data_IF_426199012857
#
_entry.id   IF_426199012857
#
_cell.length_a   1.000
_cell.length_b   1.000
_cell.length_c   1.000
_cell.angle_alpha   90.00
_cell.angle_beta   90.00
_cell.angle_gamma   90.00
#
_symmetry.space_group_name_H-M   'P 1'
#
loop_
_entity.id
_entity.type
_entity.pdbx_description
1 polymer ?
#
# COMPACT_ATOMS: atom_id res chain seq x y z
N UNK A 1 3.50 -3.93 -3.15
CA UNK A 1 2.55 -5.14 -2.91
C UNK A 1 1.42 -5.47 -2.94
N UNK A 2 0.71 -6.25 -3.12
CA UNK A 2 -0.72 -6.38 -3.11
C UNK A 2 -1.37 -7.76 -1.90
N UNK A 3 -2.44 -6.77 -1.18
CA UNK A 3 -2.69 -7.78 0.09
C UNK A 3 -4.16 -7.85 -0.64
N UNK A 4 -5.02 -8.92 -0.01
CA UNK A 4 -5.95 -9.14 -0.47
C UNK A 4 -6.86 -9.55 1.09
N UNK A 5 -8.54 -8.63 0.94
CA UNK A 5 -9.10 -9.00 1.95
C UNK A 5 -10.64 -9.35 1.91
N UNK A 6 -11.50 -9.66 2.51
CA UNK A 6 -12.76 -10.43 2.24
C UNK A 6 -13.76 -9.89 2.94
N UNK A 7 -15.29 -9.80 2.29
CA UNK A 7 -16.02 -8.91 3.02
C UNK A 7 -17.68 -9.99 2.32
N UNK A 8 -18.81 -10.00 3.41
CA UNK A 8 -19.53 -10.75 3.10
C UNK A 8 -20.71 -10.00 3.05
N UNK A 9 -21.39 -10.33 1.75
CA UNK A 9 -22.56 -9.61 1.53
C UNK A 9 -23.60 -10.65 0.95
N UNK A 10 -25.17 -10.24 1.47
CA UNK A 10 -26.23 -10.77 1.04
C UNK A 10 -26.72 -10.85 -0.19
N UNK A 11 -26.81 -11.80 -1.23
CA UNK A 11 -27.31 -11.69 -2.47
C UNK A 11 -28.61 -11.37 -2.41
N UNK A 12 -29.47 -11.39 -3.24
CA UNK A 12 -30.94 -10.95 -3.76
C UNK A 12 -32.03 -12.09 -2.91
N UNK A 13 -31.28 -13.59 -2.76
CA UNK A 13 -32.18 -14.62 -2.29
C UNK A 13 -31.60 -14.79 -0.61
N UNK A 14 -30.99 -13.73 -0.11
CA UNK A 14 -30.40 -13.87 1.50
C UNK A 14 -29.28 -14.77 1.40
N UNK A 15 -28.77 -15.02 0.48
CA UNK A 15 -27.60 -16.26 0.80
C UNK A 15 -26.17 -15.13 0.55
N UNK A 16 -25.62 -15.68 1.83
CA UNK A 16 -24.15 -15.26 2.39
C UNK A 16 -23.09 -15.41 1.25
N UNK A 17 -22.45 -14.39 0.68
CA UNK A 17 -21.93 -14.37 -0.49
C UNK A 17 -20.41 -14.05 -0.03
N UNK A 18 -18.88 -14.28 -0.20
CA UNK A 18 -17.71 -13.63 0.10
C UNK A 18 -17.24 -13.45 -0.89
N UNK A 19 -16.98 -11.84 -1.19
CA UNK A 19 -16.35 -10.95 -1.74
C UNK A 19 -14.62 -10.74 -1.51
N UNK A 20 -14.30 -10.19 -2.51
CA UNK A 20 -12.59 -9.89 -2.06
C UNK A 20 -12.80 -8.18 -2.45
N UNK A 21 -11.52 -7.22 -1.94
CA UNK A 21 -10.94 -6.37 -1.96
C UNK A 21 -9.73 -6.35 -1.86
N UNK A 22 -8.94 -5.65 -2.97
CA UNK A 22 -7.17 -5.39 -3.31
C UNK A 22 -7.23 -4.17 -2.73
N UNK A 23 -5.68 -4.37 -1.80
CA UNK A 23 -5.16 -3.25 -2.06
C UNK A 23 -3.61 -3.01 -2.32
N UNK A 24 -3.45 -2.14 -3.12
CA UNK A 24 -2.07 -1.64 -3.80
C UNK A 24 -1.57 -0.54 -2.98
N UNK A 25 -0.75 -0.48 -2.18
CA UNK A 25 -0.25 0.50 -1.50
C UNK A 25 1.52 0.80 -1.67
N UNK A 26 1.85 1.92 -1.85
CA UNK A 26 3.39 2.28 -1.86
C UNK A 26 3.54 3.31 -1.04
N UNK A 27 5.03 2.70 -0.08
CA UNK A 27 5.49 3.01 1.26
C UNK A 27 6.73 3.89 0.75
N UNK A 28 7.09 4.62 1.77
CA UNK A 28 7.74 5.21 1.43
C UNK A 28 8.86 4.79 2.79
N UNK A 29 10.33 4.10 2.40
CA UNK A 29 10.71 3.55 3.45
C UNK A 29 11.72 3.85 4.38
N UNK A 30 12.30 4.97 4.25
CA UNK A 30 12.33 5.96 5.24
C UNK A 30 11.77 6.73 6.03
N UNK A 31 10.79 6.98 5.98
CA UNK A 31 9.91 7.01 7.17
C UNK A 31 8.12 6.39 7.19
N UNK A 32 8.27 5.33 6.70
CA UNK A 32 7.31 3.63 6.11
C UNK A 32 6.07 5.02 6.35
N UNK A 33 5.50 5.83 5.61
CA UNK A 33 4.61 6.65 5.53
C UNK A 33 3.90 5.88 3.79
N UNK A 34 2.73 5.62 3.95
CA UNK A 34 2.47 4.34 2.68
C UNK A 34 1.29 6.34 1.85
N UNK A 35 2.43 6.56 0.53
CA UNK A 35 2.68 7.85 0.06
C UNK A 35 1.32 7.74 -0.98
N UNK A 36 0.85 6.54 -1.16
CA UNK A 36 -0.45 6.45 -2.40
C UNK A 36 -0.61 5.25 -2.75
N UNK A 37 -2.31 4.80 -2.63
CA UNK A 37 -2.26 3.66 -2.53
C UNK A 37 -3.62 3.33 -3.45
N UNK A 38 -3.81 2.39 -4.20
CA UNK A 38 -5.45 2.16 -4.59
C UNK A 38 -6.29 1.29 -4.24
N UNK A 39 -7.46 0.94 -4.52
CA UNK A 39 -8.68 -0.11 -3.70
C UNK A 39 -9.22 -0.97 -4.55
N UNK A 40 -9.26 -2.05 -4.96
CA UNK A 40 -10.16 -2.24 -6.47
C UNK A 40 -11.09 -3.79 -5.52
N UNK A 41 -12.05 -4.72 -6.50
CA UNK A 41 -12.62 -5.49 -6.50
C UNK A 41 -11.93 -6.38 -6.89
N UNK A 42 -11.04 -6.13 -8.04
CA UNK A 42 -10.13 -7.47 -8.51
C UNK A 42 -8.91 -6.76 -8.41
N UNK A 43 -8.04 -8.19 -8.30
CA UNK A 43 -6.46 -7.70 -9.04
C UNK A 43 -6.79 -6.84 -10.57
N UNK A 44 -6.04 -5.76 -10.47
CA UNK A 44 -6.01 -5.62 -11.85
C UNK A 44 -4.78 -4.49 -12.33
N UNK A 45 -4.37 -4.75 -13.08
CA UNK A 45 -3.37 -3.63 -14.09
C UNK A 45 -3.89 -1.95 -13.54
N UNK A 46 -4.71 -1.84 -14.01
CA UNK A 46 -5.19 -0.40 -13.31
C UNK A 46 -5.17 0.28 -12.48
N UNK A 47 -5.81 -0.23 -11.46
CA UNK A 47 -4.98 -0.42 -9.51
C UNK A 47 -3.88 -0.38 -9.61
N UNK A 48 -3.40 -1.30 -9.38
CA UNK A 48 -1.74 -0.79 -9.47
C UNK A 48 -0.96 0.37 -10.24
N UNK A 49 -1.34 0.86 -11.53
CA UNK A 49 -0.68 1.40 -12.50
C UNK A 49 -1.33 2.96 -11.85
N UNK A 50 -2.48 3.17 -11.07
CA UNK A 50 -2.86 4.02 -10.50
C UNK A 50 -2.48 4.56 -9.10
N UNK A 51 -2.14 3.47 -8.16
CA UNK A 51 -1.12 3.47 -6.93
C UNK A 51 0.21 4.33 -7.94
N UNK A 52 0.76 3.92 -8.57
CA UNK A 52 2.24 3.82 -9.32
C UNK A 52 2.56 5.57 -9.57
N UNK A 53 1.15 5.99 -10.20
CA UNK A 53 0.90 7.52 -10.47
C UNK A 53 1.41 8.30 -9.53
N UNK A 54 0.31 7.78 -8.86
CA UNK A 54 0.49 8.80 -7.52
C UNK A 54 1.76 8.86 -6.74
N UNK A 55 2.64 7.88 -6.77
CA UNK A 55 3.45 7.84 -5.86
C UNK A 55 4.59 8.65 -6.52
N UNK A 56 4.69 8.57 -8.17
CA UNK A 56 5.46 9.14 -9.05
C UNK A 56 5.58 10.73 -8.61
N UNK A 57 4.10 10.93 -8.07
CA UNK A 57 3.57 12.80 -9.08
C UNK A 57 4.29 12.91 -7.22
N UNK A 58 3.46 12.45 -6.39
CA UNK A 58 3.83 12.80 -4.68
C UNK A 58 5.46 12.55 -4.25
N UNK A 59 5.98 12.26 -5.33
CA UNK A 59 7.40 12.26 -4.93
C UNK A 59 8.28 12.85 -5.75
N UNK A 60 7.74 13.86 -6.51
CA UNK A 60 8.69 14.32 -8.37
C UNK A 60 9.46 15.46 -7.66
N UNK A 61 9.23 15.48 -6.17
CA UNK A 61 10.04 17.01 -6.00
C UNK A 61 11.30 16.28 -5.11
N UNK A 62 11.80 14.76 -5.03
CA UNK A 62 13.13 14.18 -4.62
C UNK A 62 14.25 14.65 -5.38
N UNK A 63 14.66 15.11 -4.64
CA UNK A 63 16.47 15.63 -5.51
C UNK A 63 17.68 14.24 -5.67
N UNK A 64 16.98 13.34 -5.50
CA UNK A 64 17.84 12.59 -5.64
C UNK A 64 17.60 11.01 -6.14
N UNK A 65 17.61 10.34 -7.28
CA UNK A 65 16.90 9.74 -7.90
C UNK A 65 16.12 8.55 -6.82
N UNK A 66 15.24 8.21 -7.53
CA UNK A 66 14.14 7.70 -6.81
C UNK A 66 14.41 6.09 -6.65
N UNK A 67 14.24 5.37 -5.88
CA UNK A 67 14.39 3.64 -6.26
C UNK A 67 12.68 3.16 -5.87
N UNK A 68 11.64 2.37 -6.73
CA UNK A 68 10.79 1.94 -6.67
C UNK A 68 11.25 -0.27 -6.34
N UNK A 69 10.75 -0.08 -5.07
CA UNK A 69 11.01 -1.68 -4.69
C UNK A 69 9.82 -2.41 -4.63
N UNK A 70 9.76 -3.62 -5.37
CA UNK A 70 8.68 -4.65 -5.41
C UNK A 70 9.06 -5.81 -4.99
N UNK A 71 7.77 -6.93 -4.95
CA UNK A 71 8.13 -8.20 -5.47
C UNK A 71 7.79 -8.85 -6.86
N UNK A 72 8.48 -9.69 -7.21
CA UNK A 72 8.26 -10.19 -8.84
C UNK A 72 6.39 -10.57 -8.95
N UNK A 73 5.26 -9.72 -8.55
CA UNK A 73 4.48 -10.19 -8.34
C UNK A 73 4.05 -9.62 -10.11
N UNK A 74 3.34 -10.19 -11.07
CA UNK A 74 2.87 -9.84 -12.19
C UNK A 74 2.41 -8.35 -12.74
N UNK A 75 2.23 -7.34 -11.39
CA UNK A 75 1.95 -6.16 -12.04
C UNK A 75 3.12 -5.66 -12.28
N UNK A 76 4.23 -5.75 -11.43
CA UNK A 76 5.69 -4.78 -11.57
C UNK A 76 6.35 -5.78 -12.29
N UNK A 77 5.84 -6.25 -13.35
CA UNK A 77 6.89 -7.04 -14.76
C UNK A 77 5.93 -6.37 -15.83
N UNK A 78 4.97 -5.40 -15.30
CA UNK A 78 4.41 -5.49 -16.75
C UNK A 78 5.09 -4.19 -17.61
N UNK A 79 5.20 -4.27 -18.95
CA UNK A 79 6.06 -3.13 -19.45
C UNK A 79 5.47 -1.84 -19.16
N UNK A 80 3.97 -1.56 -19.19
CA UNK A 80 3.74 -0.43 -18.83
C UNK A 80 4.12 0.20 -17.74
N UNK A 81 4.35 -0.52 -16.62
CA UNK A 81 4.69 -0.31 -15.13
C UNK A 81 6.25 -0.06 -15.57
N UNK A 82 7.14 -0.96 -15.76
CA UNK A 82 8.37 -0.58 -16.23
C UNK A 82 8.54 0.90 -16.85
N UNK A 83 7.90 1.41 -18.67
CA UNK A 83 8.17 2.06 -18.94
C UNK A 83 7.33 3.62 -18.01
N UNK A 84 6.48 3.60 -17.20
CA UNK A 84 6.40 4.68 -16.57
C UNK A 84 7.61 5.14 -15.94
N UNK A 85 8.29 3.78 -15.05
CA UNK A 85 9.42 4.12 -14.13
C UNK A 85 10.51 4.73 -15.01
N UNK A 86 10.28 4.23 -16.27
CA UNK A 86 11.44 4.76 -17.24
C UNK A 86 11.81 5.89 -17.62
N UNK A 87 10.73 6.83 -17.65
CA UNK A 87 10.32 7.48 -18.31
C UNK A 87 10.36 9.18 -17.69
N UNK A 88 10.38 8.72 -16.09
CA UNK A 88 10.36 9.36 -14.90
C UNK A 88 11.94 9.43 -14.26
N UNK A 89 12.53 8.41 -15.04
CA UNK A 89 13.85 8.40 -14.14
C UNK A 89 13.98 7.84 -12.56
N UNK A 90 12.92 6.89 -12.68
CA UNK A 90 13.06 6.17 -11.55
C UNK A 90 13.37 4.28 -11.39
N UNK A 91 14.49 4.37 -10.47
CA UNK A 91 14.81 2.53 -10.56
C UNK A 91 14.14 2.23 -10.15
N UNK A 92 14.11 0.88 -10.85
CA UNK A 92 13.03 -0.06 -10.31
C UNK A 92 14.34 -1.54 -9.56
N UNK A 93 13.94 -1.72 -8.45
CA UNK A 93 14.35 -2.98 -8.01
C UNK A 93 13.17 -3.89 -7.98
N UNK A 94 13.71 -5.32 -7.41
CA UNK A 94 13.01 -6.55 -7.08
C UNK A 94 13.46 -7.35 -6.19
N UNK A 95 12.93 -7.51 -5.49
CA UNK A 95 12.95 -8.73 -4.56
C UNK A 95 13.98 -9.78 -4.88
N UNK A 96 14.60 -10.54 -4.11
CA UNK A 96 15.31 -11.87 -4.96
C UNK A 96 14.33 -13.30 -4.89
N UNK A 97 14.20 -13.73 -6.18
CA UNK A 97 14.00 -14.81 -6.04
C UNK A 97 13.43 -16.02 -4.73
N UNK A 98 12.41 -15.69 -4.41
CA UNK A 98 12.50 -17.01 -2.68
C UNK A 98 12.90 -16.18 -1.48
N UNK A 99 13.49 -15.02 -1.61
CA UNK A 99 13.42 -14.24 -0.01
C UNK A 99 12.32 -12.98 -0.14
N UNK A 100 11.98 -13.43 0.79
CA UNK A 100 10.73 -12.55 1.48
C UNK A 100 11.06 -11.64 2.44
N UNK A 101 11.97 -11.44 3.29
CA UNK A 101 12.88 -10.56 3.50
C UNK A 101 12.64 -9.49 2.98
N UNK A 102 13.59 -9.21 1.55
CA UNK A 102 13.42 -8.16 1.11
C UNK A 102 12.59 -7.31 0.49
N UNK A 103 10.86 -7.95 1.07
CA UNK A 103 9.55 -7.14 1.26
C UNK A 103 9.31 -6.46 2.55
N UNK A 104 9.91 -6.92 3.86
CA UNK A 104 9.74 -7.26 4.96
C UNK A 104 8.77 -5.74 5.41
N UNK A 105 9.18 -4.77 5.27
CA UNK A 105 8.39 -3.62 5.82
C UNK A 105 6.84 -3.40 5.24
N UNK A 106 6.50 -3.70 3.99
CA UNK A 106 5.73 -3.53 3.20
C UNK A 106 4.55 -4.73 4.38
N UNK A 107 5.06 -6.12 4.04
CA UNK A 107 4.52 -7.24 4.46
C UNK A 107 4.43 -6.30 6.21
N UNK A 108 5.00 -6.36 6.93
CA UNK A 108 4.82 -6.04 8.17
C UNK A 108 3.88 -5.02 8.30
N UNK A 109 3.55 -3.94 7.45
CA UNK A 109 2.13 -2.88 7.35
C UNK A 109 0.81 -3.82 7.38
N UNK A 110 0.74 -4.99 6.49
CA UNK A 110 0.39 -5.50 6.19
C UNK A 110 -0.48 -6.26 7.44
N UNK A 111 0.37 -6.85 7.88
CA UNK A 111 0.57 -7.62 9.23
C UNK A 111 -0.54 -6.85 10.59
N UNK A 112 -0.15 -5.80 10.20
CA UNK A 112 -0.51 -4.61 11.62
C UNK A 112 -1.81 -4.07 11.06
N UNK A 113 -2.26 -3.45 9.69
CA UNK A 113 -3.25 -3.18 9.15
C UNK A 113 -4.17 -4.22 9.49
N UNK A 114 -4.10 -5.82 9.51
CA UNK A 114 -4.77 -6.59 9.01
C UNK A 114 -5.33 -7.36 11.08
N UNK A 115 -4.26 -6.70 11.82
CA UNK A 115 -4.46 -7.31 13.15
C UNK A 115 -4.85 -5.96 13.74
N UNK A 116 -4.87 -4.47 13.57
CA UNK A 116 -5.60 -3.55 14.42
C UNK A 116 -7.01 -3.27 13.80
N UNK A 117 -7.06 -3.64 12.21
CA UNK A 117 -8.51 -3.12 11.53
C UNK A 117 -9.01 -4.35 11.23
N UNK A 118 -8.72 -5.17 10.63
CA UNK A 118 -9.80 -6.24 10.04
C UNK A 118 -9.87 -7.81 10.90
N UNK A 119 -8.80 -8.12 11.62
CA UNK A 119 -9.14 -9.25 12.81
C UNK A 119 -10.20 -9.20 13.43
N UNK A 120 -11.16 -9.85 13.73
CA UNK A 120 -12.44 -9.62 14.99
C UNK A 120 -13.09 -8.73 14.07
N UNK A 121 -13.04 -8.03 13.29
CA UNK A 121 -13.84 -6.97 12.51
C UNK A 121 -15.07 -8.51 11.29
N UNK A 122 -16.32 -7.87 10.71
CA UNK A 122 -16.99 -8.07 9.74
C UNK A 122 -17.67 -6.96 8.69
N UNK A 123 -17.22 -7.20 7.74
CA UNK A 123 -17.52 -5.99 7.05
C UNK A 123 -18.81 -6.84 5.77
N UNK A 124 -19.60 -6.02 5.43
CA UNK A 124 -20.99 -6.37 4.85
C UNK A 124 -20.85 -5.52 3.79
N UNK A 125 -20.09 -4.78 3.22
CA UNK A 125 -20.05 -4.19 2.02
C UNK A 125 -18.78 -3.68 1.51
N UNK A 126 -18.68 -3.72 -0.06
CA UNK A 126 -17.22 -2.96 -0.37
C UNK A 126 -16.91 -1.62 0.08
N UNK A 127 -17.68 -0.70 0.03
CA UNK A 127 -17.50 0.64 0.70
C UNK A 127 -17.23 0.86 2.23
N UNK A 128 -17.60 -0.51 3.15
CA UNK A 128 -17.70 -0.36 4.16
C UNK A 128 -15.95 -0.48 4.63
N UNK A 129 -15.86 -1.29 3.96
CA UNK A 129 -14.61 -2.48 3.99
C UNK A 129 -13.37 -0.85 3.46
N UNK A 130 -13.80 -0.30 2.34
CA UNK A 130 -12.91 0.51 1.51
C UNK A 130 -12.83 1.60 2.50
N UNK A 131 -13.53 1.91 3.13
CA UNK A 131 -13.37 3.23 4.06
C UNK A 131 -12.81 3.06 5.07
N UNK A 132 -13.13 1.75 5.78
CA UNK A 132 -12.05 1.60 6.55
C UNK A 132 -11.32 1.67 6.88
N UNK A 133 -10.43 0.65 5.63
CA UNK A 133 -9.00 0.42 4.99
C UNK A 133 -8.28 2.18 4.67
N UNK A 134 -9.10 3.40 4.15
CA UNK A 134 -8.98 4.92 3.82
C UNK A 134 -8.55 5.29 5.25
N UNK A 135 -9.48 5.29 6.32
CA UNK A 135 -9.12 5.69 7.34
C UNK A 135 -8.16 5.34 8.17
N UNK A 136 -7.86 4.11 8.39
CA UNK A 136 -6.84 3.34 9.17
C UNK A 136 -5.48 3.84 8.28
N UNK A 137 -5.40 3.81 6.76
CA UNK A 137 -4.26 4.74 6.44
C UNK A 137 -4.02 5.96 6.53
N UNK A 138 -4.82 6.92 6.86
CA UNK A 138 -4.90 7.91 7.68
C UNK A 138 -4.43 8.17 8.84
N UNK A 139 -5.21 7.34 9.50
CA UNK A 139 -4.68 6.96 10.60
C UNK A 139 -3.22 6.46 11.21
N UNK A 140 -2.45 5.57 10.70
CA UNK A 140 -1.53 5.04 10.31
C UNK A 140 -0.55 6.11 10.13
N UNK A 141 -0.55 7.35 9.25
CA UNK A 141 0.00 7.83 8.50
C UNK A 141 0.37 9.29 9.59
N UNK A 142 -0.65 9.51 10.50
CA UNK A 142 -0.84 10.88 10.96
C UNK A 142 -0.66 10.48 12.66
N UNK A 143 -1.08 9.28 12.69
CA UNK A 143 -1.45 9.36 14.81
C UNK A 143 -1.01 7.89 15.32
N UNK A 144 -0.61 6.78 14.42
CA UNK A 144 0.05 5.83 14.83
C UNK A 144 1.59 5.66 15.14
N UNK A 145 1.72 6.29 16.15
CA UNK A 145 3.54 5.74 16.38
C UNK A 145 4.02 4.85 16.61
N UNK A 146 5.78 4.68 16.22
CA UNK A 146 6.49 3.58 15.79
C UNK A 146 7.67 3.85 16.64
N UNK A 147 8.37 2.87 17.55
CA UNK A 147 9.50 3.27 18.32
C UNK A 147 10.21 3.12 17.56
N UNK A 148 10.75 2.56 15.97
CA UNK A 148 11.75 2.94 14.97
C UNK A 148 11.44 4.07 14.75
N UNK A 149 10.86 4.85 14.89
CA UNK A 149 10.56 6.33 14.56
C UNK A 149 10.33 7.34 15.39
N UNK A 150 11.28 7.00 16.54
CA UNK A 150 11.12 7.75 17.82
C UNK A 150 9.85 8.26 18.40
N UNK A 151 9.42 7.18 18.35
CA UNK A 151 7.61 7.51 18.86
C UNK A 151 7.03 8.39 17.89
N UNK A 152 7.31 9.00 17.06
CA UNK A 152 6.69 9.64 15.72
C UNK A 152 5.32 9.10 15.07
N UNK A 153 4.63 9.24 14.42
CA UNK A 153 3.71 8.91 13.13
C UNK A 153 4.75 8.53 12.30
N UNK A 154 4.35 8.20 10.89
CA UNK A 154 5.06 8.34 9.43
C UNK A 154 5.32 9.76 9.39
N UNK A 155 4.23 10.58 9.62
CA UNK A 155 4.36 11.79 8.48
C UNK A 155 4.73 12.87 9.92
N UNK A 156 4.80 13.22 11.00
CA UNK A 156 5.37 13.77 11.87
C UNK A 156 7.18 13.53 11.76
N UNK A 157 7.43 11.93 12.11
CA UNK A 157 8.66 11.50 11.17
C UNK A 157 9.74 12.27 10.36
N UNK A 158 8.62 12.67 9.44
CA UNK A 158 9.14 13.04 8.16
C UNK A 158 9.28 14.53 7.82
N UNK A 159 8.58 15.25 8.76
CA UNK A 159 8.32 16.58 9.27
C UNK A 159 9.77 16.93 10.21
N UNK A 160 9.94 16.57 11.27
CA UNK A 160 10.50 16.25 12.04
C UNK A 160 12.37 16.58 11.54
N UNK A 161 12.57 15.25 10.51
CA UNK A 161 14.16 15.02 9.70
C UNK A 161 13.85 15.76 8.45
N UNK A 162 12.68 16.94 7.93
CA UNK A 162 13.17 17.74 6.52
C UNK A 162 13.37 18.73 7.24
N UNK A 163 12.81 19.28 8.42
CA UNK A 163 12.91 20.51 8.70
C UNK A 163 14.58 20.78 9.63
N UNK A 164 15.43 19.77 9.52
CA UNK A 164 17.21 20.33 9.83
C UNK A 164 17.88 20.14 8.77
#
# INVERSE_FOLDING_TARGET
>A
DTTEFKYYELDANGALKVRKLYLDPFMDLYNLEIISFSISPTPSAESILSAQQQAIEKTADAKYRRTFHSDRGWGYQMRTYQYNLKVHNIFQSMSRRGNCLDNSPMENFFAILKQELYYGNTFHSYDELKMAIENYIMYYNTKRIKEKLNWLSPVDYRLATTAA
#
